data_IF_210870795960
#
_entry.id   IF_210870795960
#
_cell.length_a   1.000
_cell.length_b   1.000
_cell.length_c   1.000
_cell.angle_alpha   90.00
_cell.angle_beta   90.00
_cell.angle_gamma   90.00
#
_symmetry.space_group_name_H-M   'P 1'
#
loop_
_entity.id
_entity.type
_entity.pdbx_description
1 polymer ?
#
# COMPACT_ATOMS: atom_id res chain seq x y z
N UNK A 1 -10.24 21.76 21.61
CA UNK A 1 -9.75 19.97 21.27
C UNK A 1 -8.78 20.62 20.09
N UNK A 2 -7.03 19.77 20.23
CA UNK A 2 -6.26 20.35 19.47
C UNK A 2 -6.72 19.54 18.13
N UNK A 3 -6.43 20.26 16.75
CA UNK A 3 -6.63 19.76 15.54
C UNK A 3 -5.27 18.91 15.72
N UNK A 4 -5.47 17.68 15.17
CA UNK A 4 -4.87 16.65 14.71
C UNK A 4 -4.07 17.24 13.51
N UNK A 5 -2.60 17.43 14.33
CA UNK A 5 -1.17 17.21 12.74
C UNK A 5 -1.71 16.77 11.40
N UNK A 6 -0.76 16.59 10.96
CA UNK A 6 -0.86 16.01 9.31
C UNK A 6 -0.41 15.29 9.67
N UNK A 7 0.81 14.31 10.23
CA UNK A 7 1.69 13.49 10.49
C UNK A 7 0.40 12.50 11.44
N UNK A 8 -0.44 12.97 11.99
CA UNK A 8 -1.01 12.25 12.85
C UNK A 8 -2.39 11.46 12.11
N UNK A 9 -2.98 12.36 11.31
CA UNK A 9 -3.29 12.45 10.11
C UNK A 9 -3.49 11.34 9.29
N UNK A 10 -2.05 11.21 8.85
CA UNK A 10 -1.79 10.04 8.07
C UNK A 10 -1.29 8.84 8.78
N UNK A 11 -0.49 9.07 10.09
CA UNK A 11 -0.56 7.58 10.92
C UNK A 11 -1.79 7.07 10.80
N UNK A 12 -2.78 7.65 11.25
CA UNK A 12 -4.43 7.30 11.54
C UNK A 12 -4.61 6.63 10.52
N UNK A 13 -4.51 6.96 9.26
CA UNK A 13 -5.16 6.51 8.27
C UNK A 13 -4.94 5.36 7.79
N UNK A 14 -2.82 5.12 7.77
CA UNK A 14 -2.43 4.11 7.30
C UNK A 14 -2.71 2.85 8.27
N UNK A 15 -2.87 3.02 9.98
CA UNK A 15 -3.28 2.43 10.95
C UNK A 15 -4.71 1.33 10.56
N UNK A 16 -5.66 2.35 10.16
CA UNK A 16 -7.15 1.94 10.00
C UNK A 16 -6.59 0.94 8.38
N UNK A 17 -6.26 1.39 7.53
CA UNK A 17 -5.96 1.00 5.98
C UNK A 17 -5.14 -0.62 6.31
N UNK A 18 -4.40 -0.70 7.13
CA UNK A 18 -3.69 -1.80 6.95
C UNK A 18 -4.43 -2.54 8.38
N UNK A 19 -4.95 -2.26 9.18
CA UNK A 19 -5.89 -2.71 10.04
C UNK A 19 -7.23 -4.05 8.91
N UNK A 20 -7.73 -3.09 8.17
CA UNK A 20 -9.08 -3.24 7.15
C UNK A 20 -8.77 -4.39 7.02
N UNK A 21 -7.26 -4.16 6.12
CA UNK A 21 -6.48 -4.80 4.96
C UNK A 21 -5.94 -6.72 5.81
N UNK A 22 -5.44 -6.72 6.91
CA UNK A 22 -4.98 -7.69 7.28
C UNK A 22 -6.52 -8.50 8.20
N UNK A 23 -7.38 -7.62 8.35
CA UNK A 23 -8.43 -8.41 8.52
C UNK A 23 -9.46 -8.37 7.66
N UNK A 24 -9.16 -8.37 6.27
CA UNK A 24 -10.00 -8.74 4.74
C UNK A 24 -8.75 -10.02 4.62
N UNK A 25 -8.72 -10.43 3.16
CA UNK A 25 -7.65 -11.46 2.48
C UNK A 25 -6.66 -11.22 2.39
N UNK A 26 -5.67 -10.44 3.41
CA UNK A 26 -4.48 -10.38 3.63
C UNK A 26 -3.94 -10.37 2.49
N UNK A 27 -2.15 -11.00 2.98
CA UNK A 27 -1.22 -10.87 1.92
C UNK A 27 -0.95 -11.83 0.78
N UNK A 28 -1.25 -11.62 -0.42
CA UNK A 28 -1.66 -13.03 -0.98
C UNK A 28 -1.54 -12.40 -2.78
N UNK A 29 -1.84 -13.47 -3.41
CA UNK A 29 -2.43 -13.14 -5.02
C UNK A 29 -3.38 -13.54 -5.47
N UNK A 30 -4.34 -12.25 -6.30
CA UNK A 30 -5.68 -12.69 -6.61
C UNK A 30 -5.34 -13.86 -7.60
N UNK A 31 -6.87 -14.66 -7.50
CA UNK A 31 -7.03 -15.76 -8.63
C UNK A 31 -7.87 -14.93 -9.39
N UNK A 32 -7.43 -15.79 -10.72
CA UNK A 32 -8.66 -15.50 -11.99
C UNK A 32 -9.55 -14.72 -12.08
N UNK A 33 -10.40 -15.87 -11.29
CA UNK A 33 -11.81 -15.75 -11.08
C UNK A 33 -12.18 -14.45 -10.20
N UNK A 34 -11.15 -13.52 -9.40
CA UNK A 34 -11.31 -12.51 -8.44
C UNK A 34 -11.45 -11.50 -9.21
N UNK A 35 -10.58 -11.25 -10.23
CA UNK A 35 -10.39 -10.19 -11.16
C UNK A 35 -11.06 -10.01 -12.59
N UNK A 36 -11.48 -11.14 -12.96
CA UNK A 36 -12.10 -10.93 -14.04
C UNK A 36 -13.07 -10.36 -13.69
N UNK A 37 -13.45 -9.45 -15.43
CA UNK A 37 -14.23 -8.33 -15.66
C UNK A 37 -14.02 -6.76 -14.86
N UNK A 38 -12.78 -6.86 -13.69
CA UNK A 38 -12.49 -5.76 -13.44
C UNK A 38 -11.62 -5.01 -14.29
N UNK A 39 -11.59 -3.51 -13.84
CA UNK A 39 -10.16 -3.23 -14.78
C UNK A 39 -9.43 -3.11 -13.31
N UNK A 40 -8.17 -2.19 -13.85
CA UNK A 40 -7.75 -2.54 -12.64
C UNK A 40 -7.59 -1.64 -11.27
N UNK A 41 -7.79 -0.19 -11.87
CA UNK A 41 -8.72 0.36 -10.45
C UNK A 41 -9.81 -0.50 -9.55
N UNK A 42 -10.67 -0.20 -10.73
CA UNK A 42 -11.46 -1.61 -9.65
C UNK A 42 -10.94 -2.52 -8.50
N UNK A 43 -10.03 -3.08 -9.60
CA UNK A 43 -9.05 -4.17 -8.55
C UNK A 43 -8.27 -3.72 -7.38
N UNK A 44 -7.50 -2.44 -7.65
CA UNK A 44 -6.98 -1.45 -6.75
C UNK A 44 -8.41 -1.23 -5.33
N UNK A 45 -9.30 -0.23 -5.77
CA UNK A 45 -10.19 -0.04 -4.69
C UNK A 45 -10.96 -1.42 -4.11
N UNK A 46 -10.86 -2.95 -4.51
CA UNK A 46 -11.63 -4.11 -3.95
C UNK A 46 -10.47 -4.14 -3.18
N UNK A 47 -8.73 -3.93 -3.35
CA UNK A 47 -7.88 -4.18 -2.40
C UNK A 47 -8.02 -3.41 -1.30
N UNK A 48 -8.31 -2.31 -1.52
CA UNK A 48 -8.45 -0.97 -0.43
C UNK A 48 -9.56 -1.58 0.22
N UNK A 49 -10.52 -1.92 -0.78
CA UNK A 49 -11.96 -2.51 0.78
C UNK A 49 -11.74 -3.49 1.37
N UNK A 50 -10.26 -4.57 1.28
CA UNK A 50 -9.93 -5.89 2.41
C UNK A 50 -10.53 -6.39 1.14
N UNK A 51 -11.06 -6.77 -0.22
CA UNK A 51 -11.85 -7.73 -0.89
C UNK A 51 -10.92 -8.64 -1.74
N UNK A 52 -9.96 -8.06 -1.72
CA UNK A 52 -8.92 -8.33 -2.59
C UNK A 52 -7.67 -8.23 -1.95
N UNK A 53 -6.67 -9.68 -1.93
CA UNK A 53 -5.19 -9.79 -1.44
C UNK A 53 -4.32 -8.29 -1.67
N UNK A 54 -3.77 -7.87 -1.13
CA UNK A 54 -2.34 -7.23 -1.39
C UNK A 54 -1.49 -8.05 -1.63
N UNK A 55 -0.21 -7.70 -2.51
CA UNK A 55 0.59 -8.19 -2.83
C UNK A 55 1.61 -8.23 -1.96
N UNK A 56 2.25 -9.76 -1.71
CA UNK A 56 3.61 -9.84 -1.03
C UNK A 56 4.71 -8.97 -1.11
N UNK A 57 4.83 -8.34 -1.86
CA UNK A 57 6.18 -7.08 -1.34
C UNK A 57 5.57 -6.32 -0.68
N UNK A 58 4.64 -5.76 -0.90
CA UNK A 58 3.71 -4.55 -0.14
C UNK A 58 4.35 -5.15 1.85
N UNK A 59 4.02 -6.33 2.21
CA UNK A 59 4.17 -6.76 3.32
C UNK A 59 5.65 -6.88 3.57
N UNK A 60 6.51 -7.30 2.68
CA UNK A 60 7.82 -7.12 2.67
C UNK A 60 8.80 -6.62 2.89
N UNK A 61 8.36 -5.37 2.42
CA UNK A 61 8.88 -4.04 2.37
C UNK A 61 7.74 -2.66 3.27
N UNK A 62 6.80 -3.39 4.25
CA UNK A 62 6.47 -2.15 4.78
C UNK A 62 5.77 -1.49 4.46
N UNK A 63 4.72 -1.68 3.11
CA UNK A 63 4.42 -0.42 2.68
C UNK A 63 2.99 -0.73 1.85
N UNK A 64 2.07 -0.13 1.74
CA UNK A 64 0.79 -0.15 1.77
C UNK A 64 0.16 0.81 0.41
N UNK A 65 -0.78 0.54 -0.16
CA UNK A 65 -2.20 1.64 -0.68
C UNK A 65 -2.69 2.60 0.23
N UNK A 66 -2.79 3.63 -0.05
CA UNK A 66 -3.69 4.06 1.10
C UNK A 66 -4.97 4.77 0.18
N UNK A 67 -4.82 4.85 -1.43
CA UNK A 67 -5.59 5.60 -1.78
C UNK A 67 -5.74 5.54 -3.54
N UNK A 68 -6.88 4.90 -3.82
CA UNK A 68 -6.35 4.94 -5.74
C UNK A 68 -7.88 5.64 -5.99
N UNK A 69 -7.63 6.71 -6.99
CA UNK A 69 -8.53 7.16 -8.09
C UNK A 69 -8.08 7.40 -9.49
N UNK A 70 -8.89 7.60 -10.40
CA UNK A 70 -8.77 8.02 -11.43
C UNK A 70 -7.09 8.94 -11.41
N UNK A 71 -5.84 8.59 -12.12
CA UNK A 71 -4.75 9.44 -12.27
C UNK A 71 -4.46 9.03 -10.78
N UNK A 72 -4.49 8.75 -10.21
CA UNK A 72 -4.12 9.34 -8.76
C UNK A 72 -3.77 7.88 -7.55
N UNK A 73 -2.59 7.41 -7.39
CA UNK A 73 -2.24 6.61 -6.08
C UNK A 73 -1.88 7.59 -5.37
N UNK A 74 -1.86 7.05 -4.41
CA UNK A 74 -1.01 7.21 -3.27
C UNK A 74 -0.42 6.10 -2.05
N UNK A 75 0.69 6.06 -1.83
CA UNK A 75 1.48 4.95 -1.20
C UNK A 75 2.18 5.38 0.45
N UNK A 76 1.96 4.59 1.40
CA UNK A 76 2.56 5.43 2.33
C UNK A 76 3.57 3.73 2.77
N UNK A 77 4.66 3.56 3.29
CA UNK A 77 5.57 3.11 3.64
C UNK A 77 6.21 3.09 5.12
N UNK A 78 6.60 2.47 6.63
CA UNK A 78 7.22 2.71 7.68
C UNK A 78 8.07 1.59 7.11
N UNK A 79 9.94 1.67 6.69
CA UNK A 79 10.56 1.40 6.47
C UNK A 79 11.63 1.02 7.60
N UNK A 80 11.55 -0.09 8.31
CA UNK A 80 12.50 -0.42 9.39
C UNK A 80 13.82 -0.45 9.06
N UNK A 81 14.72 -1.24 10.10
CA UNK A 81 16.21 -1.95 10.14
C UNK A 81 16.18 -2.71 9.09
N UNK A 82 15.55 -3.65 8.41
CA UNK A 82 15.43 -4.48 7.92
C UNK A 82 15.82 -4.32 5.88
N UNK A 83 15.26 -2.64 5.84
CA UNK A 83 15.70 -2.20 4.55
C UNK A 83 16.91 -1.53 4.80
N UNK A 84 17.94 -1.47 5.37
CA UNK A 84 18.75 -0.29 5.85
C UNK A 84 20.04 -0.97 4.47
N UNK A 85 20.68 -0.07 4.06
CA UNK A 85 21.61 -0.16 3.04
C UNK A 85 23.09 -0.79 4.21
N UNK A 86 24.10 -0.90 3.59
CA UNK A 86 25.59 -0.95 4.33
C UNK A 86 25.82 0.47 4.92
N UNK A 87 25.84 1.69 4.39
CA UNK A 87 26.00 2.84 5.45
C UNK A 87 24.90 3.32 6.29
N UNK A 88 23.82 2.77 6.94
CA UNK A 88 22.67 2.75 7.55
C UNK A 88 21.81 3.04 7.72
N UNK A 89 21.62 3.65 6.20
CA UNK A 89 20.35 4.32 6.00
C UNK A 89 19.66 3.57 5.10
N UNK A 90 17.99 3.60 4.76
CA UNK A 90 16.85 3.20 4.16
C UNK A 90 17.65 2.80 2.66
N UNK A 91 17.39 1.88 2.06
CA UNK A 91 18.09 1.63 0.33
C UNK A 91 17.45 2.17 -0.57
N UNK A 92 17.88 2.71 -1.24
CA UNK A 92 17.59 3.15 -2.37
C UNK A 92 16.72 2.47 -3.17
N UNK A 93 17.14 0.91 -3.18
CA UNK A 93 15.95 0.08 -4.21
C UNK A 93 14.53 0.27 -3.22
N UNK A 94 14.39 0.33 -1.96
CA UNK A 94 12.89 1.04 -0.90
C UNK A 94 12.36 1.87 -1.65
N UNK A 95 13.05 3.01 -1.77
CA UNK A 95 12.27 3.90 -2.49
C UNK A 95 11.73 4.07 -3.96
N UNK A 96 13.00 3.22 -4.27
CA UNK A 96 12.47 2.50 -6.13
C UNK A 96 11.00 1.84 -6.49
N UNK A 97 10.87 1.04 -5.25
CA UNK A 97 9.74 -0.17 -5.46
C UNK A 97 8.63 0.45 -4.95
N UNK A 98 8.64 1.53 -3.87
CA UNK A 98 7.29 2.17 -3.92
C UNK A 98 7.21 3.50 -4.77
N UNK A 99 7.97 3.93 -5.69
CA UNK A 99 7.42 4.52 -6.58
C UNK A 99 7.48 3.72 -7.99
N UNK A 100 7.77 2.91 -8.30
CA UNK A 100 7.51 2.09 -9.17
C UNK A 100 5.72 1.64 -9.02
N UNK A 101 5.50 0.96 -7.46
CA UNK A 101 4.68 0.68 -7.52
C UNK A 101 2.82 1.89 -7.75
N UNK A 102 3.53 3.70 -7.14
CA UNK A 102 3.06 4.52 -7.44
C UNK A 102 2.71 4.73 -8.79
N UNK A 103 3.84 4.67 -9.81
CA UNK A 103 3.53 5.29 -10.90
C UNK A 103 2.61 4.09 -11.62
N UNK A 104 3.19 2.91 -11.12
CA UNK A 104 2.34 1.79 -11.86
C UNK A 104 0.73 1.61 -11.85
N UNK A 105 0.24 2.44 -10.65
CA UNK A 105 -0.77 2.05 -10.41
C UNK A 105 -1.60 3.48 -10.57
N UNK A 106 -1.01 4.98 -10.91
CA UNK A 106 -1.42 6.02 -10.92
C UNK A 106 -2.09 6.05 -12.43
N UNK A 107 -2.94 5.01 -13.46
CA UNK A 107 -3.12 5.53 -14.30
C UNK A 107 -5.09 6.42 -14.96
#
# INVERSE_FOLDING_TARGET
MSDMSVLETWIAQEREVTARLNAGAGSGVSRPDQVAGKTGLEMMQAMLRGELPYPPIAKTLDFQLLEASEGRAVFQGTPGPAHLNPMGSIHGGWYATILDSALGCAV
#
